data_IF_202440073727
#
_entry.id   IF_202440073727
#
_cell.length_a   1.000
_cell.length_b   1.000
_cell.length_c   1.000
_cell.angle_alpha   90.00
_cell.angle_beta   90.00
_cell.angle_gamma   90.00
#
_symmetry.space_group_name_H-M   'P 1'
#
loop_
_entity.id
_entity.type
_entity.pdbx_description
1 polymer ?
#
# COMPACT_ATOMS: atom_id res chain seq x y z
N UNK A 1 40.98 -27.84 44.45
CA UNK A 1 40.25 -26.88 44.23
C UNK A 1 40.23 -26.28 43.09
N UNK A 2 40.02 -26.94 41.84
CA UNK A 2 39.98 -26.45 40.50
C UNK A 2 39.07 -25.12 39.88
N UNK A 3 39.43 -24.60 39.97
CA UNK A 3 38.45 -23.20 38.58
C UNK A 3 38.98 -23.26 37.69
N UNK A 4 38.29 -23.80 36.90
CA UNK A 4 38.61 -23.56 35.41
C UNK A 4 38.00 -22.32 34.71
N UNK A 5 39.25 -22.20 34.11
CA UNK A 5 38.85 -20.24 33.37
C UNK A 5 38.34 -20.81 31.84
N UNK A 6 37.12 -20.50 31.48
CA UNK A 6 36.20 -20.68 30.12
C UNK A 6 36.78 -19.42 29.56
N UNK A 7 37.76 -19.73 28.91
CA UNK A 7 38.45 -18.58 28.21
C UNK A 7 36.86 -18.57 26.88
N UNK A 8 36.09 -17.15 26.60
CA UNK A 8 35.31 -16.76 25.98
C UNK A 8 36.41 -16.62 24.54
N UNK A 9 36.04 -17.62 23.74
CA UNK A 9 36.60 -16.86 22.34
C UNK A 9 35.64 -15.95 21.34
N UNK A 10 36.09 -14.65 21.55
CA UNK A 10 35.62 -14.10 20.52
C UNK A 10 36.16 -14.19 19.06
N UNK A 11 35.38 -14.80 18.34
CA UNK A 11 35.46 -15.05 16.97
C UNK A 11 35.41 -13.35 16.54
N UNK A 12 36.75 -13.07 15.86
CA UNK A 12 36.77 -12.15 14.56
C UNK A 12 36.14 -12.19 13.84
N UNK A 13 34.95 -11.63 12.89
CA UNK A 13 34.73 -11.63 11.40
C UNK A 13 35.71 -11.02 10.83
N UNK A 14 37.07 -11.50 10.34
CA UNK A 14 37.24 -10.60 8.93
C UNK A 14 36.66 -10.70 7.69
N UNK A 15 35.55 -9.35 7.94
CA UNK A 15 34.82 -9.28 6.63
C UNK A 15 36.14 -9.33 5.02
N UNK A 16 35.99 -10.63 4.71
CA UNK A 16 36.80 -10.79 3.23
C UNK A 16 35.71 -9.75 1.93
N UNK A 17 36.63 -9.07 1.47
CA UNK A 17 35.55 -8.13 0.57
C UNK A 17 35.65 -9.46 -0.49
N UNK A 18 34.93 -10.21 -0.98
CA UNK A 18 34.36 -10.74 -1.79
C UNK A 18 33.39 -9.52 -2.93
N UNK A 19 33.91 -9.07 -4.00
CA UNK A 19 33.13 -8.70 -4.79
C UNK A 19 32.48 -9.02 -5.59
N UNK A 20 31.17 -9.50 -5.38
CA UNK A 20 30.57 -10.60 -6.12
C UNK A 20 29.18 -9.63 -6.18
N UNK A 21 29.05 -8.96 -7.45
CA UNK A 21 27.92 -8.28 -7.92
C UNK A 21 26.97 -9.24 -7.87
N UNK A 22 26.36 -10.09 -6.96
CA UNK A 22 24.66 -10.16 -7.27
C UNK A 22 23.78 -9.90 -7.05
N UNK A 23 23.20 -9.05 -8.24
CA UNK A 23 21.99 -8.01 -8.11
C UNK A 23 21.23 -9.14 -7.54
N UNK A 24 20.44 -8.84 -6.43
CA UNK A 24 19.19 -8.91 -5.80
C UNK A 24 17.87 -9.37 -7.18
N UNK A 25 17.01 -10.24 -6.64
CA UNK A 25 15.97 -10.09 -7.68
C UNK A 25 15.22 -9.05 -8.03
N UNK A 26 15.27 -8.36 -6.58
CA UNK A 26 14.62 -7.06 -6.88
C UNK A 26 14.94 -5.45 -6.92
N UNK A 27 16.00 -5.59 -7.95
CA UNK A 27 17.01 -4.76 -8.08
C UNK A 27 16.36 -4.74 -9.66
N UNK A 28 16.83 -5.95 -10.37
CA UNK A 28 16.17 -6.13 -11.72
C UNK A 28 15.05 -5.86 -11.19
N UNK A 29 13.67 -6.26 -11.51
CA UNK A 29 12.43 -6.22 -11.30
C UNK A 29 12.16 -4.42 -11.21
N UNK A 30 12.58 -3.48 -10.02
CA UNK A 30 13.04 -1.96 -9.93
C UNK A 30 13.14 -1.86 -11.17
N UNK A 31 14.10 -1.89 -11.96
CA UNK A 31 15.55 -1.55 -12.87
C UNK A 31 14.63 -1.72 -14.27
N UNK A 32 14.01 -2.82 -14.62
CA UNK A 32 12.84 -3.21 -15.99
C UNK A 32 11.74 -2.30 -15.82
N UNK A 33 11.11 -2.23 -14.55
CA UNK A 33 9.98 -1.27 -14.33
C UNK A 33 10.33 0.28 -15.35
N UNK A 34 11.73 0.51 -14.47
CA UNK A 34 12.17 2.03 -14.71
C UNK A 34 13.03 2.24 -16.14
N UNK A 35 13.39 1.36 -16.96
CA UNK A 35 13.42 1.00 -17.93
C UNK A 35 12.46 0.79 -19.28
N UNK A 36 11.42 0.55 -18.83
CA UNK A 36 10.11 0.99 -19.53
C UNK A 36 9.60 1.71 -19.23
N UNK A 37 9.53 2.53 -18.42
CA UNK A 37 9.00 3.87 -18.01
C UNK A 37 9.74 4.84 -19.06
N UNK A 38 11.00 4.55 -19.41
CA UNK A 38 12.12 5.91 -20.85
C UNK A 38 11.56 5.53 -21.51
N UNK A 39 10.99 3.80 -21.91
CA UNK A 39 10.31 3.52 -23.37
C UNK A 39 8.85 4.10 -23.75
N UNK A 40 8.16 4.72 -23.11
CA UNK A 40 7.06 5.18 -22.72
C UNK A 40 7.08 7.05 -22.75
N UNK A 41 8.39 7.29 -22.69
CA UNK A 41 8.74 9.08 -22.81
C UNK A 41 9.39 8.87 -24.71
N UNK A 42 9.44 7.95 -25.48
CA UNK A 42 10.04 8.51 -26.64
C UNK A 42 8.75 8.62 -27.43
N UNK A 43 7.43 8.15 -27.43
CA UNK A 43 6.40 8.33 -28.53
C UNK A 43 5.54 8.98 -28.23
N UNK A 44 5.71 10.36 -28.21
CA UNK A 44 4.67 11.03 -27.93
C UNK A 44 4.70 12.47 -27.29
N UNK A 45 5.50 13.80 -27.87
CA UNK A 45 4.97 15.04 -27.48
C UNK A 45 5.70 15.83 -28.26
N UNK A 46 4.36 16.11 -29.52
CA UNK A 46 4.24 17.81 -29.91
C UNK A 46 3.66 18.36 -28.74
N UNK A 47 3.76 18.86 -28.16
CA UNK A 47 3.79 20.52 -26.97
C UNK A 47 2.30 20.01 -26.84
N UNK A 48 1.92 19.23 -25.75
CA UNK A 48 1.16 19.37 -24.74
C UNK A 48 1.08 20.40 -24.20
N UNK A 49 0.06 21.26 -23.89
CA UNK A 49 -0.25 22.32 -22.38
C UNK A 49 0.62 22.24 -21.11
N UNK A 50 1.28 22.79 -20.57
CA UNK A 50 2.47 22.06 -19.32
C UNK A 50 1.35 21.70 -18.56
N UNK A 51 0.13 21.93 -18.27
CA UNK A 51 -0.59 21.66 -17.09
C UNK A 51 -1.36 19.82 -17.19
N UNK A 52 -1.57 19.84 -18.29
CA UNK A 52 -2.06 18.47 -19.00
C UNK A 52 -0.98 17.37 -18.78
N UNK A 53 0.61 17.67 -18.99
CA UNK A 53 1.44 17.11 -18.93
C UNK A 53 1.65 16.44 -17.43
N UNK A 54 1.64 17.94 -16.49
CA UNK A 54 1.91 17.50 -14.84
C UNK A 54 0.70 16.66 -14.11
N UNK A 55 -0.45 16.49 -14.93
CA UNK A 55 -2.09 15.79 -14.56
C UNK A 55 -1.32 14.36 -15.43
N UNK A 56 -1.08 14.36 -15.88
CA UNK A 56 -0.58 12.45 -16.36
C UNK A 56 1.03 11.98 -15.63
N UNK A 57 1.31 13.31 -15.77
CA UNK A 57 2.76 12.67 -14.55
C UNK A 57 2.50 12.41 -13.40
N UNK A 58 1.62 12.73 -13.17
CA UNK A 58 0.98 12.20 -11.36
C UNK A 58 0.35 11.33 -11.52
N UNK A 59 -0.68 11.44 -12.01
CA UNK A 59 -1.88 9.70 -12.46
C UNK A 59 -0.86 9.07 -12.73
N UNK A 60 0.09 8.66 -13.60
CA UNK A 60 1.11 7.47 -13.84
C UNK A 60 1.63 7.01 -12.48
N UNK A 61 2.55 7.86 -11.95
CA UNK A 61 3.14 8.09 -10.25
C UNK A 61 2.49 7.05 -9.41
N UNK A 62 1.30 7.60 -9.73
CA UNK A 62 -0.29 7.14 -8.92
C UNK A 62 -0.80 5.65 -9.83
N UNK A 63 -0.68 5.60 -10.36
CA UNK A 63 -0.75 3.99 -11.15
C UNK A 63 0.21 3.16 -10.56
N UNK A 64 1.59 4.00 -11.11
CA UNK A 64 2.80 2.74 -10.37
C UNK A 64 2.67 2.57 -9.15
N UNK A 65 2.15 2.88 -8.43
CA UNK A 65 2.05 2.83 -6.77
C UNK A 65 0.79 2.00 -6.56
N UNK A 66 -0.18 2.27 -7.36
CA UNK A 66 -1.27 1.10 -7.60
C UNK A 66 -0.69 -0.07 -7.35
N UNK A 67 -0.35 -0.41 -8.79
CA UNK A 67 0.10 -1.65 -9.08
C UNK A 67 1.20 -2.32 -8.70
N UNK A 68 2.13 -1.71 -7.58
CA UNK A 68 2.93 -2.22 -7.02
C UNK A 68 2.50 -3.12 -5.74
N UNK A 69 1.00 -2.62 -5.15
CA UNK A 69 0.33 -3.66 -4.20
C UNK A 69 -0.44 -4.73 -5.17
N UNK A 70 -0.74 -5.20 -6.83
CA UNK A 70 -0.58 -6.18 -7.71
C UNK A 70 0.46 -6.64 -8.10
N UNK A 71 1.61 -6.55 -7.61
CA UNK A 71 2.98 -7.01 -8.25
C UNK A 71 3.35 -8.40 -7.23
N UNK A 72 4.41 -8.99 -8.10
CA UNK A 72 4.85 -9.64 -7.39
C UNK A 72 4.09 -11.22 -6.89
N UNK A 73 3.06 -11.74 -7.46
CA UNK A 73 1.88 -12.78 -7.06
C UNK A 73 1.18 -12.34 -6.05
N UNK A 74 1.49 -10.86 -5.48
CA UNK A 74 0.21 -10.07 -4.39
C UNK A 74 -0.86 -9.61 -5.42
N UNK A 75 -1.89 -10.09 -5.44
CA UNK A 75 -3.49 -9.75 -6.15
C UNK A 75 -3.95 -9.58 -5.00
N UNK A 76 -3.70 -8.28 -4.40
CA UNK A 76 -4.60 -7.77 -2.80
C UNK A 76 -6.00 -7.35 -3.29
N UNK A 77 -6.13 -6.61 -4.69
CA UNK A 77 -7.12 -5.78 -5.32
C UNK A 77 -7.90 -6.98 -6.07
N UNK A 78 -7.48 -7.71 -6.02
CA UNK A 78 -8.02 -9.15 -7.02
C UNK A 78 -9.67 -9.59 -6.32
N UNK A 79 -10.92 -9.12 -7.12
CA UNK A 79 -12.25 -9.12 -6.56
C UNK A 79 -12.75 -8.16 -5.34
N UNK A 80 -11.89 -7.33 -5.28
CA UNK A 80 -11.81 -6.02 -4.37
C UNK A 80 -13.13 -5.09 -4.98
N UNK A 81 -13.36 -4.00 -3.87
CA UNK A 81 -13.75 -2.71 -4.62
C UNK A 81 -13.32 -1.50 -5.32
N UNK A 82 -11.80 -1.98 -5.71
CA UNK A 82 -10.94 -1.11 -6.31
C UNK A 82 -11.02 -1.80 -8.12
N UNK A 83 -11.37 -3.04 -8.23
CA UNK A 83 -11.63 -3.95 -9.38
C UNK A 83 -12.97 -3.32 -9.82
N UNK A 84 -14.10 -3.48 -8.79
CA UNK A 84 -15.08 -3.12 -9.28
C UNK A 84 -15.83 -2.00 -9.24
N UNK A 85 -15.17 -1.06 -9.32
CA UNK A 85 -15.79 0.01 -9.27
C UNK A 85 -14.56 1.13 -9.50
N UNK A 86 -14.56 1.65 -10.62
CA UNK A 86 -13.02 2.63 -11.58
C UNK A 86 -13.12 3.71 -10.49
N UNK A 87 -14.24 4.30 -10.14
CA UNK A 87 -14.02 5.57 -9.50
C UNK A 87 -13.19 5.69 -8.46
N UNK A 88 -13.66 4.54 -7.73
CA UNK A 88 -12.83 4.30 -6.65
C UNK A 88 -11.23 3.96 -6.31
N UNK A 89 -11.24 3.35 -7.44
CA UNK A 89 -9.91 3.46 -8.01
C UNK A 89 -9.46 4.21 -8.28
N UNK A 90 -9.89 5.07 -9.52
CA UNK A 90 -9.13 6.30 -9.71
C UNK A 90 -9.05 7.36 -8.73
N UNK A 91 -9.58 7.78 -8.02
CA UNK A 91 -9.52 8.29 -6.86
C UNK A 91 -8.12 7.76 -5.76
N UNK A 92 -8.67 6.55 -5.29
CA UNK A 92 -7.32 5.74 -4.81
C UNK A 92 -5.76 6.48 -5.31
N UNK A 93 -5.81 5.86 -6.75
CA UNK A 93 -4.56 6.30 -7.62
C UNK A 93 -4.45 7.68 -7.44
N UNK A 94 -5.05 8.76 -7.38
CA UNK A 94 -5.06 9.87 -7.42
C UNK A 94 -4.46 10.29 -5.83
N UNK A 95 -5.40 9.79 -4.71
CA UNK A 95 -4.84 9.82 -3.39
C UNK A 95 -3.35 9.48 -3.49
N UNK A 96 -2.96 8.11 -4.10
CA UNK A 96 -1.35 7.49 -4.00
C UNK A 96 -0.41 8.43 -4.57
N UNK A 97 -0.69 9.30 -5.81
CA UNK A 97 0.06 10.29 -6.53
C UNK A 97 0.32 10.99 -5.33
N UNK A 98 -0.02 12.08 -4.94
CA UNK A 98 -0.50 13.08 -4.32
C UNK A 98 0.94 12.93 -2.58
N UNK A 99 0.78 11.49 -2.34
CA UNK A 99 1.29 11.33 -1.48
C UNK A 99 2.94 11.46 -1.36
N UNK A 100 3.69 12.52 -0.72
CA UNK A 100 5.09 11.93 -0.26
C UNK A 100 5.95 10.57 -0.40
N UNK A 101 6.44 10.21 -1.30
CA UNK A 101 7.79 9.30 -1.45
C UNK A 101 7.95 8.56 -0.04
N UNK A 102 8.03 8.77 1.00
CA UNK A 102 7.86 8.50 2.21
C UNK A 102 6.80 7.75 3.09
N UNK A 103 5.50 8.91 3.19
CA UNK A 103 4.20 8.32 3.13
C UNK A 103 4.02 7.49 2.26
N UNK A 104 3.70 7.01 0.98
CA UNK A 104 3.70 5.95 0.40
C UNK A 104 4.24 4.84 0.84
N UNK A 105 5.85 4.56 1.11
CA UNK A 105 6.45 3.91 1.44
C UNK A 105 6.17 2.94 2.17
N UNK A 106 5.96 3.46 3.83
CA UNK A 106 5.28 3.56 5.17
C UNK A 106 4.08 2.98 4.71
N UNK A 107 3.11 3.32 4.25
CA UNK A 107 1.64 2.32 3.58
C UNK A 107 2.14 1.18 3.28
N UNK A 108 3.07 1.07 2.36
CA UNK A 108 3.33 -0.15 1.53
C UNK A 108 3.66 -0.79 2.24
N UNK A 109 4.78 -0.49 2.79
CA UNK A 109 5.16 -1.73 4.10
C UNK A 109 4.43 -2.31 5.23
N UNK A 110 3.55 -1.49 5.57
CA UNK A 110 2.59 -1.81 6.44
C UNK A 110 1.66 -2.46 5.75
N UNK A 111 1.36 -2.32 4.31
CA UNK A 111 0.33 -3.45 3.76
C UNK A 111 1.32 -4.58 3.61
N UNK A 112 2.33 -4.86 2.85
CA UNK A 112 3.02 -6.05 3.01
C UNK A 112 3.29 -7.13 4.30
N UNK A 113 3.55 -6.08 5.42
CA UNK A 113 3.64 -6.65 7.03
C UNK A 113 2.48 -7.46 7.45
N UNK A 114 0.94 -6.96 7.10
CA UNK A 114 -0.13 -7.51 7.34
C UNK A 114 -0.76 -8.17 6.51
N UNK A 115 -0.50 -8.22 5.48
CA UNK A 115 -0.97 -8.92 4.01
C UNK A 115 -0.10 -9.22 2.97
N UNK A 116 1.13 -9.59 3.31
CA UNK A 116 2.32 -10.22 2.32
C UNK A 116 2.22 -11.96 3.69
N UNK A 117 3.09 -12.84 2.55
CA UNK A 117 3.39 -13.57 3.73
C UNK A 117 4.42 -13.49 4.55
N UNK A 118 4.13 -14.28 5.75
CA UNK A 118 5.05 -13.63 6.81
C UNK A 118 5.89 -14.88 7.13
N UNK A 119 7.68 -14.96 7.25
CA UNK A 119 8.56 -16.25 7.37
C UNK A 119 7.77 -16.65 8.95
N UNK A 120 7.41 -18.03 9.05
CA UNK A 120 7.50 -18.83 10.05
C UNK A 120 8.31 -19.99 9.98
N UNK A 121 8.60 -20.57 10.83
CA UNK A 121 9.56 -21.77 11.26
C UNK A 121 8.74 -22.87 11.39
N UNK A 122 8.78 -23.62 10.46
CA UNK A 122 7.77 -25.18 10.78
C UNK A 122 7.98 -26.26 11.45
N UNK A 123 7.44 -27.31 11.72
CA UNK A 123 7.92 -28.05 12.79
C UNK A 123 9.05 -28.67 12.55
N UNK A 124 9.76 -28.68 11.63
CA UNK A 124 11.01 -29.57 10.88
C UNK A 124 11.83 -27.84 11.95
N UNK A 125 11.92 -27.34 12.18
CA UNK A 125 12.87 -25.75 12.11
C UNK A 125 13.05 -25.01 11.00
N UNK A 126 12.34 -25.49 9.85
CA UNK A 126 12.95 -24.88 8.43
C UNK A 126 12.02 -23.21 8.26
N UNK A 127 12.63 -22.23 7.94
CA UNK A 127 11.89 -20.86 7.54
C UNK A 127 11.09 -21.61 6.09
N UNK A 128 9.65 -21.67 6.57
CA UNK A 128 9.04 -21.51 5.49
C UNK A 128 8.01 -20.20 5.16
N UNK A 129 7.35 -19.75 3.73
CA UNK A 129 6.35 -19.12 3.99
C UNK A 129 5.08 -19.20 4.96
N UNK A 130 4.85 -18.74 5.70
CA UNK A 130 3.77 -18.64 6.67
C UNK A 130 2.15 -18.16 6.46
N UNK A 131 1.09 -18.45 6.32
CA UNK A 131 -0.04 -18.03 6.30
C UNK A 131 -0.28 -16.25 6.42
N UNK A 132 -0.43 -15.55 4.99
CA UNK A 132 -1.03 -14.26 5.74
C UNK A 132 -1.81 -14.09 6.71
N UNK A 133 -1.50 -13.02 7.88
CA UNK A 133 -2.25 -12.82 8.58
C UNK A 133 -4.07 -11.89 8.31
N UNK A 134 -4.36 -11.37 6.97
CA UNK A 134 -5.38 -10.89 7.21
C UNK A 134 -5.50 -11.18 5.81
N UNK A 135 -6.55 -11.72 5.14
CA UNK A 135 -6.82 -11.99 3.94
C UNK A 135 -7.38 -10.51 2.74
N UNK A 136 -6.64 -10.12 1.49
CA UNK A 136 -7.00 -8.84 1.38
C UNK A 136 -7.93 -8.90 0.64
N UNK A 137 -8.96 -10.00 -0.21
CA UNK A 137 -10.18 -9.62 -0.73
C UNK A 137 -11.37 -9.87 -0.01
N UNK A 138 -11.12 -10.09 1.73
CA UNK A 138 -11.97 -10.06 2.39
C UNK A 138 -12.21 -8.27 2.91
N UNK A 139 -10.14 -7.48 3.43
CA UNK A 139 -10.11 -6.47 3.67
C UNK A 139 -10.53 -5.49 2.81
N UNK A 140 -10.64 -5.68 1.58
CA UNK A 140 -11.08 -4.45 0.43
C UNK A 140 -12.22 -5.27 -0.39
N UNK A 141 -13.33 -6.06 0.69
CA UNK A 141 -14.41 -5.93 -0.52
C UNK A 141 -15.29 -5.04 -0.55
N UNK A 142 -15.29 -4.05 0.15
CA UNK A 142 -15.96 -3.07 0.38
C UNK A 142 -15.21 -1.44 0.64
N UNK A 143 -16.01 -0.61 0.14
CA UNK A 143 -15.07 1.05 0.72
C UNK A 143 -15.48 0.96 2.29
N UNK A 144 -16.49 0.40 2.70
CA UNK A 144 -16.44 0.18 4.35
C UNK A 144 -14.90 -1.06 5.18
N UNK A 145 -15.19 -2.10 4.69
CA UNK A 145 -14.28 -3.27 4.84
C UNK A 145 -12.73 -2.39 4.33
N UNK A 146 -12.45 -2.17 4.07
CA UNK A 146 -11.09 -0.81 3.70
C UNK A 146 -10.97 -0.25 4.90
N UNK A 147 -12.18 0.86 4.98
CA UNK A 147 -12.31 1.92 6.04
C UNK A 147 -11.61 0.92 7.76
N UNK A 148 -12.62 -0.09 7.61
CA UNK A 148 -11.72 -1.11 9.19
C UNK A 148 -10.66 -1.32 8.74
N UNK A 149 -10.39 -2.54 7.76
CA UNK A 149 -9.28 -2.46 7.94
C UNK A 149 -8.25 -1.85 8.53
N UNK A 150 -8.00 -0.27 7.76
CA UNK A 150 -7.52 0.51 8.32
C UNK A 150 -6.66 1.22 10.04
N UNK A 151 -8.67 1.07 9.95
CA UNK A 151 -8.76 1.42 11.62
C UNK A 151 -8.21 0.21 12.59
N UNK A 152 -8.45 -1.00 11.81
CA UNK A 152 -7.73 -2.06 12.87
C UNK A 152 -6.07 -1.77 12.91
N UNK A 153 -5.42 -1.57 11.78
CA UNK A 153 -4.19 -1.42 11.64
C UNK A 153 -3.87 -0.46 12.55
N UNK A 154 -4.82 0.94 12.89
CA UNK A 154 -4.36 1.96 13.46
C UNK A 154 -4.28 1.67 14.78
N UNK A 155 -5.89 0.70 15.48
CA UNK A 155 -5.31 0.67 16.76
C UNK A 155 -4.66 -0.71 17.02
N UNK A 156 -4.57 -1.80 16.19
CA UNK A 156 -2.97 -2.38 16.65
C UNK A 156 -1.30 -1.65 16.74
N UNK A 157 -1.10 -0.44 16.13
CA UNK A 157 -0.21 0.01 15.84
C UNK A 157 0.02 1.04 17.45
N UNK A 158 -1.50 1.61 18.18
CA UNK A 158 -1.87 2.25 19.37
C UNK A 158 -1.33 1.27 20.17
N UNK A 159 -2.31 0.52 20.37
CA UNK A 159 -2.13 -0.54 21.17
C UNK A 159 -0.31 -1.39 21.55
N UNK A 160 0.56 -1.46 19.97
CA UNK A 160 1.55 -2.08 20.57
C UNK A 160 2.60 -0.91 20.99
N UNK A 161 2.59 0.60 20.31
CA UNK A 161 2.90 1.67 21.01
C UNK A 161 2.74 1.83 22.70
N UNK A 162 1.81 1.77 22.92
CA UNK A 162 1.50 1.70 24.57
C UNK A 162 1.85 0.70 25.52
N UNK A 163 1.95 -0.88 24.77
CA UNK A 163 2.64 -1.94 25.03
C UNK A 163 4.02 -2.15 25.42
N UNK A 164 4.79 -1.63 24.16
CA UNK A 164 5.81 -1.79 24.23
C UNK A 164 6.98 -0.69 24.56
N UNK A 165 6.19 0.30 24.56
CA UNK A 165 7.01 1.88 24.08
C UNK A 165 7.58 1.76 22.82
N UNK A 166 7.69 3.45 22.74
CA UNK A 166 7.50 3.93 21.45
C UNK A 166 6.94 4.78 20.40
N UNK A 167 7.53 6.17 20.18
CA UNK A 167 6.33 6.95 19.25
C UNK A 167 5.91 6.43 17.61
N UNK A 168 4.61 5.67 17.72
CA UNK A 168 4.06 5.78 16.93
C UNK A 168 2.44 7.27 16.23
N UNK A 169 3.31 8.22 16.38
CA UNK A 169 2.48 9.47 16.00
C UNK A 169 2.13 9.53 14.90
N UNK A 170 3.75 9.42 14.39
CA UNK A 170 3.77 9.65 12.54
C UNK A 170 2.88 8.58 11.92
N UNK A 171 2.89 7.19 12.29
CA UNK A 171 2.26 5.95 11.38
C UNK A 171 0.67 6.66 11.67
N UNK A 172 0.72 6.69 12.89
CA UNK A 172 -1.10 6.56 13.48
C UNK A 172 -1.75 8.13 12.87
N UNK A 173 -1.29 9.10 12.63
CA UNK A 173 -1.89 10.08 11.85
C UNK A 173 -1.60 9.57 10.60
N UNK A 174 -0.43 9.24 9.71
CA UNK A 174 -0.71 8.88 8.13
C UNK A 174 -1.73 7.64 8.27
N UNK A 175 -1.87 6.31 9.13
CA UNK A 175 -3.38 5.87 8.73
C UNK A 175 -4.22 6.66 9.55
N UNK A 176 -4.44 7.78 9.69
CA UNK A 176 -5.85 8.38 10.35
C UNK A 176 -6.56 9.16 9.32
N UNK A 177 -4.91 9.64 7.93
CA UNK A 177 -5.35 10.42 6.91
C UNK A 177 -5.92 9.56 5.87
N UNK A 178 -5.59 8.04 5.62
CA UNK A 178 -6.06 6.75 4.38
C UNK A 178 -7.50 6.63 5.07
N UNK A 179 -7.82 7.07 6.72
CA UNK A 179 -8.89 6.58 6.90
C UNK A 179 -9.76 7.39 6.56
N UNK A 180 -9.79 8.51 6.68
CA UNK A 180 -10.35 9.86 6.60
C UNK A 180 -10.59 9.82 5.08
N UNK A 181 -9.31 9.73 4.01
CA UNK A 181 -10.02 9.75 2.89
C UNK A 181 -10.85 8.44 2.15
N UNK A 182 -11.06 7.37 2.92
CA UNK A 182 -12.29 6.65 2.64
C UNK A 182 -13.43 6.92 2.89
N UNK A 183 -13.38 7.25 4.36
CA UNK A 183 -14.59 8.14 4.94
C UNK A 183 -14.96 9.13 3.80
N UNK A 184 -14.33 10.18 3.26
CA UNK A 184 -14.96 11.06 2.60
C UNK A 184 -15.49 10.61 1.08
N UNK A 185 -15.22 9.90 0.60
CA UNK A 185 -15.35 8.71 -0.24
C UNK A 185 -16.37 8.63 -0.44
N UNK A 186 -16.29 7.84 0.79
CA UNK A 186 -18.17 7.33 0.72
C UNK A 186 -19.02 8.17 0.97
N UNK A 187 -18.96 9.09 1.86
CA UNK A 187 -19.70 10.14 2.33
C UNK A 187 -20.17 10.98 0.46
N UNK A 188 -19.26 11.03 0.30
CA UNK A 188 -19.24 11.75 -1.35
C UNK A 188 -20.35 10.88 -2.30
N UNK A 189 -20.01 9.60 -2.77
CA UNK A 189 -20.43 8.51 -2.86
C UNK A 189 -21.92 8.32 -2.42
N UNK A 190 -22.51 8.50 -1.29
CA UNK A 190 -23.89 8.25 -0.73
C UNK A 190 -24.63 9.93 -1.36
N UNK A 191 -23.56 10.71 -1.15
CA UNK A 191 -24.42 12.30 -1.29
C UNK A 191 -24.87 12.47 -2.89
N UNK A 192 -24.24 12.00 -3.84
CA UNK A 192 -24.46 11.90 -5.49
C UNK A 192 -25.20 10.69 -5.70
N UNK A 193 -25.63 9.86 -5.13
CA UNK A 193 -26.79 8.71 -4.98
C UNK A 193 -28.16 9.38 -4.29
N UNK A 194 -27.61 10.23 -3.49
CA UNK A 194 -29.25 11.18 -3.11
C UNK A 194 -29.57 12.31 -4.10
N UNK A 195 -28.26 12.91 -4.83
CA UNK A 195 -28.94 13.72 -5.59
C UNK A 195 -29.42 13.02 -7.13
N UNK A 196 -28.85 12.17 -7.73
CA UNK A 196 -29.37 11.23 -8.66
C UNK A 196 -30.41 10.73 -8.63
N UNK A 197 -31.34 9.89 -7.12
CA UNK A 197 -32.49 9.67 -6.97
C UNK A 197 -33.21 11.02 -7.04
N UNK A 198 -32.90 11.95 -6.23
CA UNK A 198 -33.65 13.61 -5.91
C UNK A 198 -34.26 13.71 -7.26
N UNK A 199 -33.20 13.67 -8.35
CA UNK A 199 -33.36 14.08 -10.00
C UNK A 199 -34.60 13.32 -10.90
N UNK A 200 -34.91 12.22 -10.30
CA UNK A 200 -35.52 11.32 -10.54
C UNK A 200 -36.93 11.23 -10.52
N UNK A 201 -37.21 11.69 -9.62
CA UNK A 201 -38.48 11.99 -9.19
C UNK A 201 -39.08 13.40 -9.50
N UNK A 202 -39.94 13.75 -11.02
CA UNK A 202 -40.94 14.61 -10.87
C UNK A 202 -41.74 14.84 -9.68
N UNK A 203 -41.54 16.66 -10.03
CA UNK A 203 -42.56 16.95 -8.66
C UNK A 203 -43.75 16.91 -8.71
N UNK A 204 -44.23 15.69 -7.58
CA UNK A 204 -45.62 15.63 -7.44
C UNK A 204 -47.06 16.20 -7.57
N UNK A 205 -46.84 17.64 -7.49
CA UNK A 205 -47.31 18.94 -7.57
C UNK A 205 -47.61 19.50 -8.65
N UNK A 206 -47.94 19.25 -9.89
CA UNK A 206 -48.73 20.24 -10.43
C UNK A 206 -50.22 20.72 -10.21
N UNK A 207 -50.44 21.25 -8.79
CA UNK A 207 -51.75 21.96 -9.02
C UNK A 207 -51.49 23.29 -9.88
N UNK A 208 -52.39 23.58 -11.01
CA UNK A 208 -53.59 23.68 -11.14
C UNK A 208 -54.07 23.46 -12.08
#
# INVERSE_FOLDING_TARGET
>A
MNITETQQRYTSYQTQSNNSTSKTQSNNDFSSALENFESYKAEKSTKADSKEEEYDEKYQLGLLRYNAFQDGGNKWFENSVFEKDQNAKNEFINYLSNLPVEDYMLINGKLHSSLGAKLMEDENGNIVSGKYEKNPSKEFFSIESTINYFENELNELIEGARKFGGDSSYMTNLLTDVVNFFKDYQSKEQEDNYKTLGNNNPPLFSKD
#
